data_IF_960529612826
#
_entry.id   IF_960529612826
#
_cell.length_a   1.000
_cell.length_b   1.000
_cell.length_c   1.000
_cell.angle_alpha   90.00
_cell.angle_beta   90.00
_cell.angle_gamma   90.00
#
_symmetry.space_group_name_H-M   'P 1'
#
loop_
_entity.id
_entity.type
_entity.pdbx_description
1 polymer ?
#
# COMPACT_ATOMS: atom_id res chain seq x y z
N UNK A 1 3.90 12.12 24.40
CA UNK A 1 3.97 10.51 24.12
C UNK A 1 2.45 10.35 23.51
N UNK A 2 2.15 9.89 22.36
CA UNK A 2 1.15 8.94 22.24
C UNK A 2 0.93 7.45 23.06
N UNK A 3 -0.03 7.09 23.94
CA UNK A 3 0.38 5.50 24.56
C UNK A 3 -0.69 4.59 23.52
N UNK A 4 -0.74 3.42 24.30
CA UNK A 4 -1.28 2.56 22.84
C UNK A 4 -2.49 2.68 23.25
N UNK A 5 -3.35 3.20 24.25
CA UNK A 5 -5.10 3.31 24.44
C UNK A 5 -5.28 4.51 23.24
N UNK A 6 -4.46 5.53 23.36
CA UNK A 6 -4.65 6.66 22.56
C UNK A 6 -4.45 6.64 21.18
N UNK A 7 -3.66 5.54 20.85
CA UNK A 7 -3.49 4.85 19.41
C UNK A 7 -4.55 4.30 18.84
N UNK A 8 -5.18 2.99 19.80
CA UNK A 8 -6.06 1.96 19.69
C UNK A 8 -7.39 3.37 19.15
N UNK A 9 -7.54 3.32 19.77
CA UNK A 9 -9.16 4.32 20.01
C UNK A 9 -8.71 5.87 18.68
N UNK A 10 -7.71 6.08 18.06
CA UNK A 10 -7.70 6.67 16.74
C UNK A 10 -7.62 5.75 15.88
N UNK A 11 -6.88 4.86 15.50
CA UNK A 11 -6.88 3.45 14.71
C UNK A 11 -8.64 3.08 14.30
N UNK A 12 -9.04 2.68 15.75
CA UNK A 12 -10.58 2.08 15.59
C UNK A 12 -11.78 3.14 14.94
N UNK A 13 -11.33 4.88 14.75
CA UNK A 13 -12.21 5.74 14.19
C UNK A 13 -11.90 5.98 12.75
N UNK A 14 -11.03 5.56 12.44
CA UNK A 14 -10.16 5.46 10.30
C UNK A 14 -11.17 4.60 9.82
N UNK A 15 -11.42 4.98 8.60
CA UNK A 15 -12.01 4.32 7.15
C UNK A 15 -10.59 3.46 6.75
N UNK A 16 -11.07 2.53 5.97
CA UNK A 16 -9.99 1.89 5.58
C UNK A 16 -8.92 2.57 4.70
N UNK A 17 -9.00 4.20 4.05
CA UNK A 17 -8.35 4.80 3.70
C UNK A 17 -7.44 5.67 4.06
N UNK A 18 -7.98 6.19 5.40
CA UNK A 18 -7.43 6.92 6.04
C UNK A 18 -6.31 5.82 6.95
N UNK A 19 -6.52 4.99 7.14
CA UNK A 19 -5.87 3.79 8.42
C UNK A 19 -4.95 4.20 7.14
N UNK A 20 -4.81 3.16 5.66
CA UNK A 20 -3.85 3.10 4.72
C UNK A 20 -3.05 4.88 4.52
N UNK A 21 -3.53 6.33 4.48
CA UNK A 21 -2.58 6.87 4.56
C UNK A 21 -1.99 7.09 5.87
N UNK A 22 -2.12 6.90 7.07
CA UNK A 22 -1.59 6.26 8.22
C UNK A 22 -0.72 5.49 8.30
N UNK A 23 -0.67 4.70 7.66
CA UNK A 23 0.30 3.76 7.24
C UNK A 23 1.46 4.11 6.43
N UNK A 24 0.98 4.67 5.35
CA UNK A 24 1.67 5.35 4.39
C UNK A 24 2.90 6.28 5.09
N UNK A 25 2.10 7.51 5.78
CA UNK A 25 2.83 8.36 6.33
C UNK A 25 3.40 8.30 7.97
N UNK A 26 3.29 7.22 8.51
CA UNK A 26 4.18 6.53 9.20
C UNK A 26 5.16 5.43 9.11
N UNK A 27 4.85 5.26 8.05
CA UNK A 27 6.40 4.74 7.19
C UNK A 27 6.36 3.07 7.35
N UNK A 28 5.19 2.59 7.87
CA UNK A 28 4.40 0.99 8.48
C UNK A 28 4.40 0.24 6.88
N UNK A 29 4.03 1.09 5.86
CA UNK A 29 4.04 0.49 4.56
C UNK A 29 4.09 1.46 3.55
N UNK A 30 5.16 1.06 2.14
CA UNK A 30 6.06 1.78 1.66
C UNK A 30 5.92 2.63 0.41
N UNK A 31 5.48 3.74 0.71
CA UNK A 31 4.53 4.95 0.17
C UNK A 31 4.53 4.67 -1.88
N UNK A 32 5.92 3.94 -1.99
CA UNK A 32 6.29 3.94 -3.40
C UNK A 32 6.85 2.17 -3.38
N UNK A 33 6.78 1.86 -4.91
CA UNK A 33 7.35 0.25 -5.16
C UNK A 33 8.25 0.52 -6.57
N UNK A 34 8.72 -0.30 -6.54
CA UNK A 34 9.53 -0.56 -8.02
C UNK A 34 8.90 -2.40 -8.25
N UNK A 35 8.75 -2.09 -9.85
CA UNK A 35 8.57 -3.29 -10.33
C UNK A 35 9.79 -3.97 -10.56
N UNK A 36 10.01 -5.37 -9.95
CA UNK A 36 10.80 -6.29 -9.80
C UNK A 36 11.66 -6.43 -11.36
N UNK A 37 10.72 -6.50 -12.49
CA UNK A 37 10.65 -7.21 -13.78
C UNK A 37 11.51 -6.18 -14.24
N UNK A 38 11.37 -4.66 -14.20
CA UNK A 38 11.47 -3.65 -15.14
C UNK A 38 12.19 -1.98 -14.42
N UNK A 39 12.35 -2.61 -13.22
CA UNK A 39 12.98 -1.70 -12.06
C UNK A 39 12.17 -0.05 -12.31
N UNK A 40 10.90 0.08 -13.21
CA UNK A 40 10.36 1.41 -13.46
C UNK A 40 9.30 1.16 -12.49
N UNK A 41 9.23 2.42 -11.37
CA UNK A 41 7.91 2.67 -10.14
C UNK A 41 6.26 2.28 -10.98
N UNK A 42 5.77 1.29 -9.72
CA UNK A 42 4.52 1.09 -9.79
C UNK A 42 3.49 2.14 -9.46
N UNK A 43 2.62 2.39 -10.22
CA UNK A 43 1.11 3.12 -9.58
C UNK A 43 0.59 2.35 -8.59
N UNK A 44 -0.31 3.53 -7.51
CA UNK A 44 -1.19 2.81 -6.74
C UNK A 44 -2.12 2.95 -7.60
N UNK A 45 -3.37 1.05 -7.41
CA UNK A 45 -4.65 1.53 -8.21
C UNK A 45 -5.38 0.64 -7.35
N UNK A 46 -6.60 0.89 -8.01
CA UNK A 46 -8.10 0.54 -6.94
C UNK A 46 -8.08 -0.96 -7.50
N UNK A 47 -8.00 -1.88 -6.59
CA UNK A 47 -8.33 -3.55 -7.17
C UNK A 47 -9.73 -4.47 -5.59
N UNK A 48 -10.97 -4.00 -6.86
CA UNK A 48 -11.99 -4.25 -5.69
C UNK A 48 -12.15 -5.89 -5.25
N UNK A 49 -11.28 -6.71 -5.97
CA UNK A 49 -11.12 -8.28 -5.22
C UNK A 49 -10.42 -8.38 -4.40
N UNK A 50 -10.14 -7.40 -3.45
CA UNK A 50 -9.16 -7.36 -2.26
C UNK A 50 -9.55 -6.53 -1.33
N UNK A 51 -9.27 -6.83 -0.11
CA UNK A 51 -10.21 -6.31 1.12
C UNK A 51 -9.79 -4.87 1.57
N UNK A 52 -8.22 -4.66 1.11
CA UNK A 52 -7.85 -3.19 1.12
C UNK A 52 -8.08 -2.42 -0.13
N UNK A 53 -8.95 -2.75 -0.87
CA UNK A 53 -9.13 -2.58 -2.43
C UNK A 53 -8.04 -1.75 -3.02
N UNK A 54 -6.27 -1.56 -2.51
CA UNK A 54 -5.72 -0.90 -3.55
C UNK A 54 -4.46 -2.38 -3.31
N UNK A 55 -3.65 -1.50 -5.00
CA UNK A 55 -2.29 -2.73 -4.93
C UNK A 55 -1.60 -1.53 -6.05
N UNK A 56 -0.29 -2.19 -5.97
CA UNK A 56 0.85 -1.39 -6.88
C UNK A 56 0.18 -2.01 -8.22
N UNK A 57 0.46 -1.38 -9.04
CA UNK A 57 0.47 -2.12 -10.46
C UNK A 57 1.57 -1.78 -11.17
N UNK A 58 2.12 -2.64 -12.04
CA UNK A 58 3.21 -1.94 -13.07
C UNK A 58 2.11 -1.99 -14.59
N UNK A 59 2.20 -0.34 -14.66
CA UNK A 59 2.08 0.20 -15.94
C UNK A 59 2.53 0.42 -17.00
N UNK A 60 4.36 0.46 -16.64
CA UNK A 60 5.29 0.40 -17.89
C UNK A 60 5.11 -0.77 -18.87
N UNK A 61 4.68 -0.26 -20.17
CA UNK A 61 4.18 -1.37 -20.72
C UNK A 61 4.74 -2.57 -22.19
N UNK A 62 6.41 -1.71 -21.99
CA UNK A 62 7.54 -2.40 -22.40
C UNK A 62 7.80 -3.42 -21.17
N UNK A 63 7.57 -3.49 -20.04
CA UNK A 63 7.62 -4.81 -18.75
C UNK A 63 7.00 -6.00 -19.43
N UNK A 64 7.80 -7.14 -19.30
CA UNK A 64 7.53 -8.50 -19.43
C UNK A 64 6.63 -8.76 -18.70
N UNK A 65 6.25 -8.04 -17.48
CA UNK A 65 5.65 -7.90 -16.61
C UNK A 65 3.87 -7.14 -16.37
N UNK A 66 3.81 -6.53 -17.32
CA UNK A 66 2.53 -5.00 -17.61
C UNK A 66 1.68 -5.82 -16.86
N UNK A 67 0.91 -4.85 -16.45
CA UNK A 67 -0.11 -4.85 -15.27
C UNK A 67 -0.06 -5.80 -14.33
N UNK A 68 1.31 -6.54 -13.94
CA UNK A 68 1.11 -7.21 -12.96
C UNK A 68 1.27 -6.56 -11.21
N UNK A 69 0.50 -7.32 -10.39
CA UNK A 69 -0.06 -6.27 -9.26
C UNK A 69 1.05 -7.35 -8.16
N UNK A 70 0.98 -6.41 -7.29
CA UNK A 70 1.77 -6.70 -5.77
C UNK A 70 0.70 -5.99 -4.78
N UNK A 71 0.76 -6.29 -3.59
CA UNK A 71 0.05 -5.85 -2.36
C UNK A 71 0.95 -4.83 -1.82
N UNK A 72 -0.30 -3.69 -1.32
CA UNK A 72 0.63 -2.59 -0.76
C UNK A 72 1.26 -2.95 0.56
N UNK A 73 1.09 -4.13 1.30
CA UNK A 73 1.78 -4.52 2.68
C UNK A 73 2.40 -5.86 2.02
N UNK A 74 3.28 -5.97 1.00
CA UNK A 74 4.26 -6.24 0.54
C UNK A 74 5.87 -6.21 0.94
N UNK A 75 6.46 -6.70 1.75
CA UNK A 75 7.23 -6.17 2.36
C UNK A 75 7.58 -5.24 3.34
N UNK A 76 6.16 -5.53 4.25
CA UNK A 76 5.40 -4.79 5.61
C UNK A 76 5.54 -5.60 6.75
N UNK A 77 5.39 -5.20 7.68
CA UNK A 77 5.28 -6.57 8.94
C UNK A 77 3.72 -7.22 9.62
N UNK A 78 2.83 -6.84 8.34
CA UNK A 78 1.36 -7.27 7.86
C UNK A 78 1.46 -8.99 7.02
#
# INVERSE_FOLDING_TARGET
>A
MINSDKLEKMLVKMNVEELINYCFSSGYIKKERKCIYCNNYMELKKNNNIKIKLTWRCCYSSCRKYRNRVSILKDSFF
#
